data_IF_898338005821
#
_entry.id   IF_898338005821
#
_cell.length_a   1.000
_cell.length_b   1.000
_cell.length_c   1.000
_cell.angle_alpha   90.00
_cell.angle_beta   90.00
_cell.angle_gamma   90.00
#
_symmetry.space_group_name_H-M   'P 1'
#
loop_
_entity.id
_entity.type
_entity.pdbx_description
1 polymer ?
#
# COMPACT_ATOMS: atom_id res chain seq x y z
N UNK A 1 -40.00 -32.45 -44.14
CA UNK A 1 -39.36 -31.28 -44.03
C UNK A 1 -39.26 -30.91 -42.63
N UNK A 2 -40.40 -31.38 -42.03
CA UNK A 2 -40.92 -30.43 -40.55
C UNK A 2 -40.05 -30.48 -39.19
N UNK A 3 -39.42 -31.53 -39.52
CA UNK A 3 -38.36 -31.80 -38.00
C UNK A 3 -37.06 -31.41 -37.93
N UNK A 4 -36.88 -30.66 -39.11
CA UNK A 4 -35.66 -29.94 -38.76
C UNK A 4 -35.35 -28.88 -38.17
N UNK A 5 -36.42 -27.83 -38.08
CA UNK A 5 -36.80 -26.46 -37.16
C UNK A 5 -37.10 -26.84 -36.00
N UNK A 6 -37.55 -27.77 -35.68
CA UNK A 6 -37.29 -28.12 -33.97
C UNK A 6 -35.72 -28.74 -33.74
N UNK A 7 -34.76 -29.30 -34.67
CA UNK A 7 -33.36 -29.49 -33.92
C UNK A 7 -32.58 -28.29 -33.94
N UNK A 8 -32.67 -27.54 -34.92
CA UNK A 8 -32.05 -26.00 -35.19
C UNK A 8 -32.43 -25.00 -34.32
N UNK A 9 -33.79 -25.20 -33.38
CA UNK A 9 -33.92 -24.37 -32.33
C UNK A 9 -33.00 -25.06 -30.94
N UNK A 10 -33.16 -26.14 -30.91
CA UNK A 10 -32.45 -27.14 -29.66
C UNK A 10 -30.78 -26.74 -29.47
N UNK A 11 -30.34 -26.95 -30.65
CA UNK A 11 -28.74 -26.52 -30.83
C UNK A 11 -28.79 -25.44 -31.13
N UNK A 12 -29.14 -23.94 -31.08
CA UNK A 12 -29.01 -22.83 -30.83
C UNK A 12 -29.22 -22.43 -29.13
N UNK A 13 -30.20 -23.22 -28.56
CA UNK A 13 -30.64 -23.34 -27.32
C UNK A 13 -29.06 -23.68 -26.65
N UNK A 14 -28.58 -24.35 -27.11
CA UNK A 14 -27.40 -25.44 -26.38
C UNK A 14 -26.32 -23.83 -26.92
N UNK A 15 -26.11 -23.95 -27.97
CA UNK A 15 -24.99 -22.68 -27.91
C UNK A 15 -25.44 -21.72 -27.05
N UNK A 16 -26.34 -20.62 -27.05
CA UNK A 16 -26.07 -19.93 -25.99
C UNK A 16 -26.12 -20.01 -24.62
N UNK A 17 -26.70 -21.20 -23.60
CA UNK A 17 -26.48 -22.02 -22.80
C UNK A 17 -24.98 -22.11 -22.13
N UNK A 18 -24.12 -22.49 -23.34
CA UNK A 18 -22.60 -22.53 -23.51
C UNK A 18 -21.73 -21.55 -22.96
N UNK A 19 -22.51 -20.22 -24.07
CA UNK A 19 -21.84 -19.14 -24.09
C UNK A 19 -22.07 -18.39 -22.49
N UNK A 20 -23.59 -18.36 -21.65
CA UNK A 20 -23.60 -17.77 -20.54
C UNK A 20 -22.72 -18.56 -19.64
N UNK A 21 -22.48 -19.76 -19.82
CA UNK A 21 -21.46 -20.02 -18.54
C UNK A 21 -20.08 -20.00 -19.18
N UNK A 22 -19.49 -19.68 -20.23
CA UNK A 22 -18.24 -19.53 -20.57
C UNK A 22 -18.21 -18.37 -19.88
N UNK A 23 -19.10 -17.07 -20.45
CA UNK A 23 -18.85 -15.55 -19.47
C UNK A 23 -18.95 -15.76 -18.26
N UNK A 24 -20.07 -15.94 -17.62
CA UNK A 24 -20.14 -16.52 -16.40
C UNK A 24 -18.73 -16.58 -15.54
N UNK A 25 -18.60 -17.81 -15.64
CA UNK A 25 -17.07 -18.40 -15.31
C UNK A 25 -15.78 -17.04 -15.55
N UNK A 26 -15.86 -16.48 -17.08
CA UNK A 26 -14.36 -15.41 -16.69
C UNK A 26 -14.67 -14.66 -16.02
N UNK A 27 -16.22 -13.99 -15.67
CA UNK A 27 -16.72 -12.65 -15.17
C UNK A 27 -16.71 -12.78 -13.87
N UNK A 28 -16.54 -13.92 -13.33
CA UNK A 28 -16.91 -15.09 -11.45
C UNK A 28 -15.19 -14.45 -11.32
N UNK A 29 -14.44 -15.36 -12.53
CA UNK A 29 -12.87 -15.63 -12.12
C UNK A 29 -12.01 -13.99 -11.93
N UNK A 30 -12.56 -12.85 -12.82
CA UNK A 30 -12.04 -11.92 -12.55
C UNK A 30 -12.26 -11.25 -12.18
N UNK A 31 -13.80 -11.01 -11.23
CA UNK A 31 -14.36 -10.39 -10.18
C UNK A 31 -13.49 -11.06 -9.00
N UNK A 32 -13.23 -12.22 -8.39
CA UNK A 32 -12.70 -12.64 -8.02
C UNK A 32 -11.12 -12.46 -7.14
N UNK A 33 -10.56 -12.65 -8.43
CA UNK A 33 -9.34 -12.48 -8.49
C UNK A 33 -8.93 -10.82 -8.16
N UNK A 34 -9.56 -10.14 -8.99
CA UNK A 34 -9.16 -8.64 -8.98
C UNK A 34 -9.94 -8.14 -7.71
N UNK A 35 -11.04 -8.56 -6.82
CA UNK A 35 -11.58 -7.95 -5.65
C UNK A 35 -10.57 -8.79 -4.66
N UNK A 36 -9.44 -10.11 -4.25
CA UNK A 36 -9.09 -10.42 -3.64
C UNK A 36 -7.45 -9.84 -3.66
N UNK A 37 -7.09 -9.73 -4.96
CA UNK A 37 -5.92 -8.79 -4.91
C UNK A 37 -5.72 -7.61 -4.54
N UNK A 38 -6.55 -6.90 -4.80
CA UNK A 38 -6.83 -5.79 -4.43
C UNK A 38 -7.31 -5.86 -2.99
N UNK A 39 -7.69 -6.19 -2.41
CA UNK A 39 -8.39 -6.61 -0.56
C UNK A 39 -6.88 -6.74 0.00
N UNK A 40 -6.58 -7.35 -0.69
CA UNK A 40 -4.69 -7.55 -0.22
C UNK A 40 -3.77 -7.04 0.25
N UNK A 41 -3.83 -6.26 -1.19
CA UNK A 41 -2.84 -4.76 -1.27
C UNK A 41 -2.88 -4.00 0.02
N UNK A 42 -4.51 -3.76 -0.12
CA UNK A 42 -5.01 -2.62 0.75
C UNK A 42 -4.15 -2.47 1.90
N UNK A 43 -5.00 -4.04 2.83
CA UNK A 43 -5.01 -4.75 3.66
C UNK A 43 -3.57 -4.73 4.30
N UNK A 44 -2.67 -4.74 2.94
CA UNK A 44 -1.00 -4.95 3.57
C UNK A 44 -0.32 -3.37 3.42
N UNK A 45 -1.16 -2.73 2.80
CA UNK A 45 -0.46 -1.31 2.66
C UNK A 45 -1.09 -0.29 4.18
N UNK A 46 -2.23 -0.70 4.75
CA UNK A 46 -3.13 -0.39 6.07
C UNK A 46 -1.96 -0.50 6.84
N UNK A 47 -1.75 -2.48 7.02
CA UNK A 47 -0.76 -2.96 8.03
C UNK A 47 0.64 -2.03 7.87
N UNK A 48 1.36 -1.50 7.35
CA UNK A 48 2.40 -0.95 6.68
C UNK A 48 2.35 0.74 7.60
N UNK A 49 0.90 1.08 6.84
CA UNK A 49 0.63 2.43 7.96
C UNK A 49 0.64 1.99 8.98
N UNK A 50 -0.30 1.36 9.79
CA UNK A 50 -0.29 1.43 11.00
C UNK A 50 0.74 0.64 11.70
N UNK A 51 1.47 -0.22 11.46
CA UNK A 51 2.47 -0.51 11.93
C UNK A 51 3.93 0.39 12.08
N UNK A 52 4.17 1.29 11.03
CA UNK A 52 5.10 2.49 10.50
C UNK A 52 5.28 3.33 12.35
N UNK A 53 6.10 2.63 13.03
CA UNK A 53 5.38 4.08 14.09
C UNK A 53 6.79 4.32 14.75
N UNK A 54 7.09 5.40 14.81
CA UNK A 54 8.82 6.43 14.98
C UNK A 54 8.38 6.79 16.62
N UNK A 55 9.03 6.98 17.23
CA UNK A 55 9.59 7.81 18.96
C UNK A 55 10.93 8.88 18.46
N UNK A 56 10.88 9.97 19.34
CA UNK A 56 11.62 10.79 19.24
C UNK A 56 12.14 10.67 20.94
N UNK A 57 13.33 9.93 21.24
CA UNK A 57 14.11 9.31 21.94
C UNK A 57 14.71 11.15 22.45
N UNK A 58 15.58 11.81 21.85
CA UNK A 58 16.42 13.01 22.68
C UNK A 58 16.31 13.44 21.07
N UNK A 59 16.13 14.91 21.48
CA UNK A 59 16.78 16.11 20.99
C UNK A 59 17.95 16.66 21.34
N UNK A 60 18.87 17.03 21.25
CA UNK A 60 19.98 17.92 21.36
C UNK A 60 20.24 19.02 19.94
N UNK A 61 20.16 20.01 20.11
CA UNK A 61 20.29 21.54 19.28
C UNK A 61 19.62 20.55 17.69
N UNK A 62 20.57 20.85 16.98
CA UNK A 62 20.33 20.10 15.39
C UNK A 62 20.30 18.54 15.18
N UNK A 63 20.49 18.11 16.24
CA UNK A 63 20.65 16.22 16.40
C UNK A 63 19.29 15.92 16.44
N UNK A 64 18.53 14.93 16.39
CA UNK A 64 17.73 14.41 16.68
C UNK A 64 17.84 12.78 16.85
N UNK A 65 17.54 12.35 17.51
CA UNK A 65 17.34 10.46 17.81
C UNK A 65 16.01 9.83 17.75
N UNK A 66 16.00 9.22 16.59
CA UNK A 66 14.70 8.91 16.13
C UNK A 66 15.02 7.08 16.68
N UNK A 67 14.14 6.66 17.04
CA UNK A 67 13.40 5.09 17.26
C UNK A 67 12.24 4.51 16.27
N UNK A 68 12.62 3.30 15.75
CA UNK A 68 11.35 2.79 14.97
C UNK A 68 11.21 1.63 16.42
N UNK A 69 9.81 2.15 16.57
CA UNK A 69 9.40 0.96 17.81
C UNK A 69 8.07 0.25 16.82
N UNK A 70 8.02 0.64 15.47
CA UNK A 70 7.15 0.05 14.90
C UNK A 70 7.74 -1.65 14.51
N UNK A 71 6.72 -2.20 13.13
CA UNK A 71 7.11 -3.80 12.77
C UNK A 71 7.71 -3.58 11.32
N UNK A 72 7.62 -2.37 10.60
CA UNK A 72 7.97 -2.38 9.24
C UNK A 72 9.16 -1.25 9.28
N UNK A 73 10.02 -0.91 8.41
CA UNK A 73 11.75 -0.22 8.78
C UNK A 73 10.72 1.06 7.86
N UNK A 74 11.32 1.97 8.30
CA UNK A 74 10.77 3.55 7.41
C UNK A 74 11.94 4.04 7.06
N UNK A 75 11.92 4.89 5.80
CA UNK A 75 13.04 5.28 5.06
C UNK A 75 12.88 6.54 5.26
N UNK A 76 14.07 7.34 5.07
CA UNK A 76 14.49 8.85 4.90
C UNK A 76 13.52 9.94 4.51
N UNK A 77 12.68 9.28 3.42
CA UNK A 77 11.83 9.96 2.27
C UNK A 77 10.23 10.04 2.67
N UNK A 78 9.95 8.61 4.32
CA UNK A 78 8.65 8.47 4.27
C UNK A 78 8.79 9.67 5.59
N UNK A 79 9.78 10.17 6.28
CA UNK A 79 10.00 10.62 7.58
C UNK A 79 10.05 12.43 6.96
N UNK A 80 8.85 13.36 7.59
CA UNK A 80 9.06 14.56 7.88
C UNK A 80 8.63 15.14 9.33
N UNK A 81 10.20 16.11 9.03
CA UNK A 81 10.27 16.99 10.61
C UNK A 81 9.82 18.30 10.80
N UNK A 82 9.02 18.90 11.81
CA UNK A 82 8.53 19.88 11.87
C UNK A 82 9.01 20.82 13.00
N UNK A 83 9.77 21.78 12.69
CA UNK A 83 10.15 22.72 13.85
C UNK A 83 9.27 24.20 13.23
N UNK A 84 8.88 24.42 14.73
CA UNK A 84 8.26 26.06 14.63
C UNK A 84 6.98 25.82 13.63
N UNK A 85 5.84 24.65 13.13
CA UNK A 85 5.56 24.58 11.89
C UNK A 85 6.17 24.96 10.66
N UNK A 86 7.68 24.72 10.55
CA UNK A 86 8.26 24.71 8.95
C UNK A 86 8.45 23.29 8.74
N UNK A 87 8.34 22.92 7.82
CA UNK A 87 9.30 21.47 7.20
C UNK A 87 10.11 21.64 7.25
N UNK A 88 11.29 20.79 7.99
CA UNK A 88 12.73 20.76 8.04
C UNK A 88 13.23 19.44 7.29
N UNK A 89 14.22 19.59 6.78
CA UNK A 89 14.86 18.50 5.73
C UNK A 89 15.89 17.38 6.41
N UNK A 90 15.72 16.39 6.84
CA UNK A 90 17.49 15.62 7.38
C UNK A 90 18.15 15.79 6.29
N UNK A 91 19.24 16.41 6.78
CA UNK A 91 20.93 16.66 6.31
C UNK A 91 21.47 15.66 6.40
N UNK A 92 21.68 14.66 7.25
CA UNK A 92 22.17 13.54 7.18
C UNK A 92 21.82 12.53 8.22
N UNK A 93 21.99 10.74 7.89
CA UNK A 93 21.65 9.96 8.85
C UNK A 93 20.16 9.60 8.72
N UNK A 94 19.43 8.51 8.94
CA UNK A 94 18.40 8.20 9.49
C UNK A 94 17.39 7.75 7.92
N UNK A 95 18.96 6.84 7.05
CA UNK A 95 18.52 6.67 5.92
C UNK A 95 17.28 5.53 5.67
N UNK A 96 17.37 4.42 6.60
CA UNK A 96 16.98 3.33 6.93
C UNK A 96 16.72 3.00 7.97
N UNK A 97 15.27 2.92 8.77
CA UNK A 97 15.24 3.02 10.43
C UNK A 97 14.52 1.23 10.71
N UNK A 98 15.49 0.50 10.66
CA UNK A 98 14.48 -0.88 11.13
C UNK A 98 14.13 -1.11 11.82
N UNK A 99 13.17 -1.93 12.47
CA UNK A 99 12.48 -2.26 13.27
C UNK A 99 12.92 -2.71 15.04
N UNK A 100 13.27 -1.37 15.82
CA UNK A 100 13.35 -1.54 17.32
C UNK A 100 14.72 -1.02 16.84
N UNK A 101 15.65 -0.47 15.76
CA UNK A 101 16.93 0.45 15.61
C UNK A 101 16.65 1.90 16.13
N UNK A 102 17.62 2.15 16.38
CA UNK A 102 17.80 3.64 17.05
C UNK A 102 18.77 4.18 16.11
N UNK A 103 18.77 5.45 15.39
CA UNK A 103 19.39 6.33 14.49
C UNK A 103 19.42 7.89 14.88
N UNK A 104 20.89 8.49 14.83
CA UNK A 104 20.48 9.65 15.17
C UNK A 104 20.80 10.65 13.56
N UNK A 105 20.21 11.59 13.50
CA UNK A 105 19.38 12.51 12.32
C UNK A 105 19.86 13.63 12.86
N UNK A 106 20.88 14.71 11.59
CA UNK A 106 21.02 15.86 11.67
C UNK A 106 20.20 16.55 10.64
N UNK A 107 19.21 17.62 11.55
CA UNK A 107 18.67 18.76 10.69
C UNK A 107 18.94 19.87 9.71
N UNK A 108 18.57 20.19 8.84
CA UNK A 108 18.89 21.40 8.19
C UNK A 108 18.66 22.56 8.76
N UNK A 109 19.61 23.02 9.19
CA UNK A 109 18.58 24.46 10.01
C UNK A 109 17.88 25.46 9.22
N UNK A 110 17.02 25.28 9.33
CA UNK A 110 16.29 26.62 9.55
C UNK A 110 16.10 27.41 10.77
N UNK A 111 16.55 27.62 11.14
CA UNK A 111 16.14 28.85 12.49
C UNK A 111 15.99 29.89 12.39
N UNK A 112 14.45 30.51 11.93
CA UNK A 112 14.68 32.02 12.13
C UNK A 112 15.75 32.49 13.31
N UNK A 113 16.33 33.17 13.38
CA UNK A 113 16.72 34.31 14.02
C UNK A 113 16.03 35.37 14.30
N UNK A 114 15.46 35.19 15.60
CA UNK A 114 15.11 35.76 16.38
C UNK A 114 15.54 37.23 17.07
#
# INVERSE_FOLDING_TARGET
MKGISPIIAVVLLLMITISMVAFAYIWFTRITTGALNQSQSQQEALQQQTGKKIVIDNINGNLITLRNIGTYSVTKSEISVFVNGVVTTITSGCDTLDPQEVETCMLAVSCPTG
#
